data_IF_490704327626
#
_entry.id   IF_490704327626
#
_cell.length_a   1.000
_cell.length_b   1.000
_cell.length_c   1.000
_cell.angle_alpha   90.00
_cell.angle_beta   90.00
_cell.angle_gamma   90.00
#
_symmetry.space_group_name_H-M   'P 1'
#
loop_
_entity.id
_entity.type
_entity.pdbx_description
1 polymer ?
#
# COMPACT_ATOMS: atom_id res chain seq x y z
N UNK A 1 6.22 33.18 0.81
CA UNK A 1 6.84 31.92 -0.03
C UNK A 1 8.08 31.91 -0.52
N UNK A 2 8.54 32.56 -1.58
CA UNK A 2 10.26 33.08 -1.98
C UNK A 2 10.75 33.19 -1.37
N UNK A 3 10.99 34.30 -0.53
CA UNK A 3 11.79 35.12 0.89
C UNK A 3 11.66 33.79 1.82
N UNK A 4 10.83 33.32 1.96
CA UNK A 4 10.60 32.02 3.11
C UNK A 4 11.73 30.98 2.44
N UNK A 5 11.14 30.36 1.51
CA UNK A 5 12.41 29.29 0.88
C UNK A 5 14.00 30.21 0.79
N UNK A 6 14.04 30.72 0.39
CA UNK A 6 15.52 31.78 0.45
C UNK A 6 16.11 31.90 1.66
N UNK A 7 15.11 32.40 2.75
CA UNK A 7 15.68 32.80 4.29
C UNK A 7 15.69 31.03 4.89
N UNK A 8 14.88 30.02 4.49
CA UNK A 8 14.94 28.74 5.44
C UNK A 8 15.94 27.59 4.58
N UNK A 9 15.94 27.64 3.36
CA UNK A 9 17.24 26.61 2.66
C UNK A 9 18.26 27.33 1.81
N UNK A 10 18.25 28.28 1.72
CA UNK A 10 19.36 29.41 0.74
C UNK A 10 19.01 28.77 -0.55
N UNK A 11 17.90 28.76 -1.37
CA UNK A 11 17.77 28.73 -2.79
C UNK A 11 16.98 30.26 -3.37
N UNK A 12 17.46 29.88 -4.57
CA UNK A 12 16.70 31.12 -4.82
C UNK A 12 15.77 30.91 -6.34
N UNK A 13 14.31 31.17 -5.67
CA UNK A 13 13.15 30.90 -6.19
C UNK A 13 12.99 31.48 -7.32
N UNK A 14 12.72 30.49 -8.68
CA UNK A 14 12.69 31.33 -10.55
C UNK A 14 11.49 30.86 -10.24
N UNK A 15 10.51 30.22 -10.12
CA UNK A 15 9.01 29.84 -10.32
C UNK A 15 8.40 28.56 -9.70
N UNK A 16 7.52 28.23 -9.76
CA UNK A 16 6.21 27.01 -9.56
C UNK A 16 5.85 27.03 -10.17
N UNK A 17 5.40 25.23 -10.46
CA UNK A 17 4.51 24.39 -11.23
C UNK A 17 3.71 23.42 -10.77
N UNK A 18 2.38 23.90 -10.32
CA UNK A 18 1.67 23.01 -9.33
C UNK A 18 1.19 21.61 -10.26
N UNK A 19 1.91 20.85 -9.53
CA UNK A 19 1.59 19.23 -9.94
C UNK A 19 0.27 18.27 -8.85
N UNK A 20 0.09 18.76 -8.33
CA UNK A 20 -1.32 18.20 -6.79
C UNK A 20 -1.50 19.32 -6.33
N UNK A 21 -2.87 19.10 -5.82
CA UNK A 21 -3.30 20.13 -4.50
C UNK A 21 -2.04 20.47 -3.86
N UNK A 22 -1.50 19.31 -3.38
CA UNK A 22 -0.03 19.62 -2.05
C UNK A 22 1.18 19.72 -2.75
N UNK A 23 1.19 19.11 -3.96
CA UNK A 23 2.86 18.99 -4.99
C UNK A 23 2.76 19.94 -5.81
N UNK A 24 4.24 21.12 -5.41
CA UNK A 24 4.41 21.90 -5.66
C UNK A 24 6.15 21.56 -7.03
N UNK A 25 6.37 21.55 -8.08
CA UNK A 25 8.02 21.28 -8.99
C UNK A 25 8.76 22.95 -8.49
N UNK A 26 9.09 22.98 -7.87
CA UNK A 26 9.91 24.17 -7.21
C UNK A 26 11.71 24.65 -8.58
N UNK A 27 11.35 25.74 -9.51
CA UNK A 27 12.19 26.06 -10.18
C UNK A 27 13.74 27.39 -9.16
N UNK A 28 14.59 26.18 -8.90
CA UNK A 28 15.47 27.07 -8.36
C UNK A 28 16.59 27.24 -9.09
N UNK A 29 17.85 28.58 -9.12
CA UNK A 29 19.05 28.46 -9.80
C UNK A 29 19.82 27.29 -9.36
N UNK A 30 19.83 26.89 -8.49
CA UNK A 30 20.58 25.11 -7.90
C UNK A 30 19.85 24.52 -8.25
N UNK A 31 18.50 24.19 -9.08
CA UNK A 31 18.02 22.83 -9.74
C UNK A 31 16.83 23.32 -9.91
N UNK A 32 15.75 21.93 -9.65
CA UNK A 32 14.19 21.30 -9.06
C UNK A 32 14.20 20.58 -7.67
N UNK A 33 13.24 21.16 -7.25
CA UNK A 33 13.30 20.60 -5.80
C UNK A 33 11.46 20.37 -5.78
N UNK A 34 11.61 19.17 -5.15
CA UNK A 34 10.13 19.20 -4.89
C UNK A 34 9.49 20.03 -3.72
N UNK A 35 7.87 20.61 -3.38
CA UNK A 35 7.59 21.14 -2.24
C UNK A 35 6.09 20.86 -2.28
N UNK A 36 6.37 19.77 -0.88
CA UNK A 36 4.94 19.23 -0.60
C UNK A 36 4.48 19.72 0.69
N UNK A 37 3.08 20.32 0.48
CA UNK A 37 2.53 20.39 1.75
C UNK A 37 1.85 19.16 2.65
N UNK A 38 2.31 19.04 3.68
CA UNK A 38 1.93 17.97 4.56
C UNK A 38 1.11 18.37 6.28
N UNK A 39 0.65 17.53 6.62
CA UNK A 39 0.27 17.56 8.31
C UNK A 39 1.22 17.07 9.02
N UNK A 40 1.89 17.69 9.91
CA UNK A 40 2.52 17.25 10.98
C UNK A 40 2.24 16.27 12.00
N UNK A 41 1.90 15.30 11.82
CA UNK A 41 1.26 14.47 12.33
C UNK A 41 2.21 13.32 12.72
N UNK A 42 3.46 13.80 13.60
CA UNK A 42 4.76 12.76 13.80
C UNK A 42 5.53 12.61 12.69
N UNK A 43 5.51 13.03 11.36
CA UNK A 43 6.16 13.35 10.04
C UNK A 43 7.71 13.22 10.26
N UNK A 44 8.18 14.40 11.13
CA UNK A 44 9.30 14.78 11.77
C UNK A 44 10.05 13.60 12.08
N UNK A 45 9.88 13.09 13.68
CA UNK A 45 10.25 12.13 13.64
C UNK A 45 10.25 10.38 13.24
N UNK A 46 9.20 10.40 12.14
CA UNK A 46 9.43 9.39 11.09
C UNK A 46 10.53 9.59 10.14
N UNK A 47 10.72 10.51 9.91
CA UNK A 47 11.54 10.52 8.56
C UNK A 47 13.08 10.94 9.37
N UNK A 48 13.23 11.54 10.88
CA UNK A 48 14.93 11.25 11.52
C UNK A 48 14.61 9.81 12.03
N UNK A 49 13.68 8.66 11.75
CA UNK A 49 13.78 7.68 12.00
C UNK A 49 14.69 6.69 10.92
N UNK A 50 13.75 7.27 9.79
CA UNK A 50 14.28 6.50 8.73
C UNK A 50 15.33 7.07 8.61
N UNK A 51 15.77 8.34 8.27
CA UNK A 51 17.42 8.82 8.35
C UNK A 51 18.65 8.20 9.25
N UNK A 52 17.71 7.42 10.40
CA UNK A 52 18.65 6.93 11.17
C UNK A 52 19.34 5.50 10.80
N UNK A 53 18.43 5.04 10.06
CA UNK A 53 18.40 3.12 9.50
C UNK A 53 19.37 3.33 8.27
N UNK A 54 19.16 4.17 7.73
CA UNK A 54 20.52 4.87 6.54
C UNK A 54 20.04 4.09 5.64
N UNK A 55 18.61 3.92 5.25
CA UNK A 55 17.86 3.55 4.17
C UNK A 55 18.54 4.49 2.93
N UNK A 56 18.84 3.85 1.99
CA UNK A 56 19.09 4.32 0.62
C UNK A 56 17.91 4.54 -0.48
N UNK A 57 17.20 3.69 0.00
CA UNK A 57 15.72 3.47 -1.09
C UNK A 57 14.92 5.02 -0.90
N UNK A 58 14.85 5.32 0.15
CA UNK A 58 14.23 6.62 0.14
C UNK A 58 14.84 7.78 -0.25
N UNK A 59 13.85 8.71 -0.60
CA UNK A 59 14.41 10.44 -1.14
C UNK A 59 14.90 11.03 0.26
N UNK A 60 15.42 11.83 0.33
CA UNK A 60 16.27 12.46 1.43
C UNK A 60 15.64 13.70 1.27
N UNK A 61 15.30 14.13 2.57
CA UNK A 61 14.52 15.77 2.49
C UNK A 61 15.86 16.23 3.08
N UNK A 62 15.21 17.51 2.45
CA UNK A 62 16.32 18.74 2.43
C UNK A 62 15.61 19.55 3.91
N UNK A 63 16.82 19.54 4.33
CA UNK A 63 16.71 20.47 6.04
C UNK A 63 16.87 21.54 5.92
N UNK A 64 15.94 22.38 6.60
CA UNK A 64 16.15 24.05 6.73
C UNK A 64 17.23 24.39 7.58
N UNK A 65 17.90 25.91 7.76
CA UNK A 65 19.19 26.25 8.30
C UNK A 65 18.86 25.90 9.81
N UNK A 66 17.85 25.67 10.45
CA UNK A 66 17.52 25.37 11.88
C UNK A 66 17.84 23.49 11.81
N UNK A 67 18.19 22.68 11.01
CA UNK A 67 18.28 21.39 10.47
C UNK A 67 16.90 21.23 10.95
N UNK A 68 15.68 21.27 10.78
CA UNK A 68 14.11 20.75 11.02
C UNK A 68 13.76 20.29 9.83
N UNK A 69 13.16 19.54 9.66
CA UNK A 69 12.49 18.36 8.51
C UNK A 69 11.18 19.39 7.80
N UNK A 70 10.15 20.06 8.82
CA UNK A 70 8.94 20.51 8.39
C UNK A 70 9.21 22.33 8.63
N UNK A 71 9.07 22.66 7.51
CA UNK A 71 9.28 24.79 7.37
C UNK A 71 7.60 25.26 7.19
N UNK A 72 7.18 25.63 8.34
CA UNK A 72 5.51 26.53 8.37
C UNK A 72 5.43 27.38 7.62
N UNK A 73 4.40 27.56 7.02
CA UNK A 73 4.28 28.77 5.68
C UNK A 73 2.29 28.99 5.82
N UNK A 74 2.57 30.22 6.63
CA UNK A 74 0.93 30.55 6.99
C UNK A 74 0.40 29.19 7.99
N UNK A 75 -0.77 29.03 8.00
CA UNK A 75 -1.22 27.69 8.82
C UNK A 75 -0.71 26.20 7.88
N UNK A 76 0.16 26.19 7.26
CA UNK A 76 0.45 25.10 6.66
C UNK A 76 1.93 24.27 6.83
N UNK A 77 2.31 23.50 6.93
CA UNK A 77 3.55 22.93 7.29
C UNK A 77 4.10 22.33 5.45
N UNK A 78 5.04 22.39 5.16
CA UNK A 78 5.90 21.75 3.95
C UNK A 78 7.11 21.20 4.35
N UNK A 79 7.72 20.35 3.52
CA UNK A 79 9.04 19.70 3.61
C UNK A 79 9.59 20.35 1.90
N UNK A 80 10.97 20.05 2.07
CA UNK A 80 11.43 20.43 0.39
C UNK A 80 12.59 18.56 0.28
N UNK A 81 12.52 18.30 -0.62
CA UNK A 81 13.16 17.12 -1.44
C UNK A 81 13.78 17.59 -3.13
N UNK A 82 14.52 16.95 -3.40
CA UNK A 82 15.18 16.91 -4.90
C UNK A 82 13.90 16.99 -6.00
N UNK A 83 13.79 16.95 -6.58
CA UNK A 83 12.57 17.06 -7.57
C UNK A 83 13.67 15.54 -8.77
N UNK A 84 12.92 14.69 -8.86
CA UNK A 84 13.25 13.13 -10.20
C UNK A 84 12.20 13.36 -10.86
N UNK A 85 12.61 12.65 -11.87
CA UNK A 85 12.35 12.70 -13.28
C UNK A 85 11.38 11.51 -13.00
N UNK A 86 9.96 11.23 -13.82
CA UNK A 86 8.99 10.44 -13.92
C UNK A 86 9.91 9.22 -14.78
N UNK A 87 9.96 8.26 -13.95
CA UNK A 87 9.75 7.01 -14.91
C UNK A 87 9.03 5.95 -15.85
N UNK A 88 8.26 7.10 -16.39
CA UNK A 88 7.26 6.13 -16.83
C UNK A 88 7.39 5.34 -18.17
N UNK A 89 7.99 5.03 -18.41
CA UNK A 89 9.29 4.01 -19.64
C UNK A 89 9.62 2.78 -18.87
N UNK A 90 9.71 2.85 -17.29
CA UNK A 90 10.17 1.70 -16.75
C UNK A 90 8.88 0.54 -16.77
N UNK A 91 9.31 -0.82 -17.05
CA UNK A 91 7.92 -1.86 -16.92
C UNK A 91 7.16 -2.10 -15.25
N UNK A 92 6.19 -1.49 -15.57
CA UNK A 92 5.53 -1.78 -14.22
C UNK A 92 5.97 -3.27 -13.04
N UNK A 93 6.58 -4.21 -13.58
CA UNK A 93 6.79 -5.41 -12.58
C UNK A 93 8.22 -5.03 -12.40
N UNK A 94 9.01 -4.45 -12.88
CA UNK A 94 10.59 -3.92 -12.52
C UNK A 94 10.37 -2.99 -11.13
N UNK A 95 8.94 -2.02 -11.37
CA UNK A 95 8.81 -0.97 -10.59
C UNK A 95 8.49 -1.74 -9.15
N UNK A 96 7.37 -3.04 -9.80
CA UNK A 96 7.10 -3.88 -8.08
C UNK A 96 8.10 -4.41 -7.36
N UNK A 97 9.06 -5.00 -8.25
CA UNK A 97 10.55 -5.89 -7.42
C UNK A 97 10.77 -4.75 -6.63
N UNK A 98 11.41 -3.57 -7.37
CA UNK A 98 11.87 -2.61 -6.76
C UNK A 98 11.29 -2.14 -5.62
N UNK A 99 9.89 -2.29 -5.71
CA UNK A 99 9.01 -2.05 -4.47
C UNK A 99 9.20 -2.42 -3.36
N UNK A 100 9.27 -3.79 -3.62
CA UNK A 100 9.41 -4.87 -2.59
C UNK A 100 10.38 -5.56 -2.26
N UNK A 101 11.96 -5.21 -2.92
CA UNK A 101 12.80 -5.05 -2.06
C UNK A 101 13.02 -3.90 -1.35
N UNK A 102 12.79 -2.87 -1.81
CA UNK A 102 13.03 -1.39 -0.23
C UNK A 102 11.88 -1.40 0.49
N UNK A 103 10.94 -2.18 0.76
CA UNK A 103 9.71 -2.80 1.55
C UNK A 103 10.41 -3.48 2.34
N UNK A 104 11.27 -4.38 1.76
CA UNK A 104 11.62 -5.84 2.57
C UNK A 104 13.05 -5.15 3.92
N UNK A 105 13.69 -3.98 3.11
CA UNK A 105 14.60 -3.37 3.85
C UNK A 105 13.59 -2.81 4.76
N UNK A 106 13.06 -1.80 4.61
CA UNK A 106 12.18 -0.79 5.67
C UNK A 106 11.81 -1.76 6.32
N UNK A 107 11.34 -2.89 6.41
CA UNK A 107 10.56 -3.81 7.42
C UNK A 107 11.85 -4.65 8.29
N UNK A 108 12.56 -4.90 7.56
CA UNK A 108 13.86 -5.92 8.67
C UNK A 108 14.39 -4.91 9.63
N UNK A 109 14.71 -3.62 8.94
CA UNK A 109 15.34 -2.57 9.64
C UNK A 109 14.51 -1.77 11.00
N UNK A 110 13.33 -1.95 10.88
CA UNK A 110 12.30 -0.99 11.91
C UNK A 110 12.26 -2.38 12.76
N UNK A 111 12.08 -3.56 12.64
CA UNK A 111 11.42 -4.51 13.14
C UNK A 111 11.57 -4.61 14.68
N UNK A 112 10.38 -4.36 15.85
CA UNK A 112 10.29 -4.75 17.28
C UNK A 112 8.92 -5.29 17.51
N UNK A 113 9.76 -6.46 18.57
CA UNK A 113 8.51 -7.09 19.62
C UNK A 113 7.84 -5.48 20.17
N UNK A 114 6.55 -5.71 20.24
CA UNK A 114 5.26 -5.00 20.94
C UNK A 114 4.75 -5.69 21.88
N UNK A 115 4.45 -5.33 22.97
CA UNK A 115 3.20 -6.35 23.95
C UNK A 115 2.24 -5.83 23.76
N UNK A 116 0.57 -6.75 23.21
CA UNK A 116 0.13 -6.19 23.32
C UNK A 116 -1.13 -7.23 24.45
N UNK A 117 -2.37 -6.96 24.67
CA UNK A 117 -3.41 -7.54 25.63
C UNK A 117 -4.38 -8.72 24.62
N UNK A 118 -5.06 -8.80 25.06
CA UNK A 118 -5.67 -10.47 24.67
C UNK A 118 -6.98 -9.44 23.60
N UNK A 119 -7.04 -8.09 24.26
CA UNK A 119 -8.59 -7.44 23.60
C UNK A 119 -7.95 -6.74 22.47
N UNK A 120 -5.97 -6.51 22.27
CA UNK A 120 -6.23 -6.35 20.61
C UNK A 120 -6.33 -7.52 19.53
N UNK A 121 -5.90 -8.71 19.85
CA UNK A 121 -6.06 -9.34 18.84
C UNK A 121 -7.63 -9.90 18.42
N UNK A 122 -8.87 -9.38 19.95
CA UNK A 122 -9.93 -10.01 20.05
C UNK A 122 -10.99 -9.26 18.64
N UNK A 123 -10.43 -7.48 19.13
CA UNK A 123 -10.72 -6.37 17.94
C UNK A 123 -10.55 -6.53 16.67
N UNK A 124 -9.09 -6.92 16.42
CA UNK A 124 -8.77 -6.71 15.28
C UNK A 124 -9.06 -8.39 14.46
N UNK A 125 -9.66 -9.20 14.97
CA UNK A 125 -10.27 -10.25 14.37
C UNK A 125 -11.47 -10.22 14.04
N UNK A 126 -12.27 -9.35 15.03
CA UNK A 126 -13.86 -8.92 14.93
C UNK A 126 -13.79 -7.56 13.35
N UNK A 127 -12.81 -6.68 13.60
CA UNK A 127 -12.57 -5.60 12.33
C UNK A 127 -12.54 -6.25 11.14
N UNK A 128 -11.65 -7.85 10.90
CA UNK A 128 -11.45 -8.29 10.08
C UNK A 128 -12.86 -9.01 9.28
N UNK A 129 -13.62 -9.39 10.45
CA UNK A 129 -14.91 -10.43 10.27
C UNK A 129 -15.87 -9.50 9.49
N UNK A 130 -15.91 -8.19 10.03
CA UNK A 130 -16.64 -7.34 9.64
C UNK A 130 -16.62 -6.91 8.53
N UNK A 131 -15.18 -6.49 7.41
CA UNK A 131 -14.99 -6.11 6.61
C UNK A 131 -15.31 -7.91 5.84
N UNK A 132 -15.22 -8.88 5.91
CA UNK A 132 -15.37 -9.76 5.31
C UNK A 132 -17.05 -9.87 5.14
N UNK A 133 -17.55 -10.10 6.36
CA UNK A 133 -18.91 -9.42 6.51
C UNK A 133 -20.05 -8.85 5.45
N UNK A 134 -19.19 -7.58 5.11
CA UNK A 134 -19.37 -6.15 4.62
C UNK A 134 -19.23 -6.57 3.10
N UNK A 135 -18.01 -6.93 2.52
CA UNK A 135 -17.98 -7.75 0.83
C UNK A 135 -18.72 -8.76 0.78
N UNK A 136 -19.15 -9.78 1.47
CA UNK A 136 -20.20 -11.20 0.86
C UNK A 136 -22.01 -9.71 0.88
N UNK A 137 -22.04 -9.15 1.63
CA UNK A 137 -22.99 -8.20 1.68
C UNK A 137 -22.84 -7.61 0.22
N UNK A 138 -21.60 -7.18 -0.18
CA UNK A 138 -22.06 -6.17 -1.13
C UNK A 138 -21.91 -6.97 -2.63
N UNK A 139 -20.82 -8.10 -2.33
CA UNK A 139 -21.19 -9.06 -3.98
C UNK A 139 -22.34 -9.96 -4.12
N UNK A 140 -23.77 -10.55 -3.17
CA UNK A 140 -24.44 -10.61 -2.94
C UNK A 140 -25.50 -9.62 -3.59
N UNK A 141 -25.55 -8.74 -3.30
CA UNK A 141 -25.92 -7.55 -3.87
C UNK A 141 -26.32 -6.94 -5.41
N UNK A 142 -24.81 -7.07 -5.63
CA UNK A 142 -24.13 -7.13 -7.03
C UNK A 142 -24.84 -8.54 -7.78
N UNK A 143 -25.43 -9.85 -7.22
CA UNK A 143 -25.77 -11.05 -7.79
C UNK A 143 -26.60 -10.67 -8.04
N UNK A 144 -27.59 -10.44 -6.80
CA UNK A 144 -28.76 -10.58 -7.07
C UNK A 144 -29.87 -8.93 -8.26
N UNK A 145 -28.97 -8.09 -8.10
CA UNK A 145 -28.99 -7.35 -9.27
C UNK A 145 -28.91 -7.49 -10.76
N UNK A 146 -27.79 -8.84 -10.82
CA UNK A 146 -27.59 -9.49 -11.99
C UNK A 146 -28.87 -10.55 -12.39
N UNK A 147 -29.66 -10.93 -11.54
CA UNK A 147 -30.10 -12.20 -11.47
C UNK A 147 -31.85 -11.92 -11.74
N UNK A 148 -32.08 -10.59 -11.32
CA UNK A 148 -33.42 -10.31 -11.86
C UNK A 148 -33.15 -9.41 -13.09
N UNK A 149 -32.45 -9.27 -13.69
CA UNK A 149 -32.36 -9.26 -15.64
C UNK A 149 -32.79 -10.13 -15.89
N UNK A 150 -33.65 -10.02 -17.32
CA UNK A 150 -33.82 -10.57 -18.57
C UNK A 150 -32.92 -10.99 -19.53
N UNK A 151 -31.96 -9.58 -19.74
CA UNK A 151 -30.96 -9.34 -20.61
C UNK A 151 -29.82 -9.12 -19.72
N UNK A 152 -28.94 -9.80 -19.64
CA UNK A 152 -27.68 -9.40 -18.89
C UNK A 152 -26.53 -8.99 -19.82
N UNK A 153 -25.70 -7.70 -19.50
CA UNK A 153 -24.64 -7.74 -20.23
C UNK A 153 -23.53 -8.46 -20.48
N UNK A 154 -22.16 -8.47 -20.94
CA UNK A 154 -21.09 -9.44 -20.99
C UNK A 154 -20.76 -9.15 -19.41
N UNK A 155 -20.32 -8.46 -18.91
CA UNK A 155 -20.07 -8.17 -17.35
C UNK A 155 -20.55 -8.28 -16.68
N UNK A 156 -22.16 -9.04 -16.90
CA UNK A 156 -23.49 -9.91 -16.16
C UNK A 156 -22.95 -10.93 -15.97
N UNK A 157 -22.81 -11.69 -17.12
CA UNK A 157 -22.58 -12.76 -17.36
C UNK A 157 -21.42 -13.35 -16.81
N UNK A 158 -20.08 -12.49 -16.56
CA UNK A 158 -18.95 -12.72 -16.42
C UNK A 158 -18.80 -13.20 -14.94
N UNK A 159 -19.64 -11.96 -14.13
CA UNK A 159 -20.26 -12.16 -12.59
C UNK A 159 -20.88 -13.71 -12.15
N UNK A 160 -21.52 -13.82 -12.69
CA UNK A 160 -22.73 -14.65 -12.44
C UNK A 160 -22.33 -16.18 -12.68
N UNK A 161 -21.13 -15.94 -13.76
CA UNK A 161 -20.63 -17.71 -13.86
C UNK A 161 -19.61 -17.51 -13.12
N UNK A 162 -18.74 -16.35 -12.29
CA UNK A 162 -17.60 -16.47 -11.30
C UNK A 162 -18.31 -16.23 -10.29
N UNK A 163 -19.40 -16.40 -9.50
CA UNK A 163 -19.54 -15.87 -8.47
C UNK A 163 -19.24 -16.68 -7.71
N UNK A 164 -19.46 -17.89 -7.99
CA UNK A 164 -18.85 -19.01 -6.73
C UNK A 164 -17.39 -19.33 -6.49
N UNK A 165 -16.52 -18.39 -7.47
CA UNK A 165 -15.24 -18.03 -6.80
C UNK A 165 -15.06 -16.86 -5.74
N UNK A 166 -15.70 -15.83 -5.59
CA UNK A 166 -15.79 -14.97 -4.62
C UNK A 166 -16.17 -15.43 -3.93
N UNK A 167 -17.39 -16.22 -3.41
CA UNK A 167 -17.91 -16.57 -2.18
C UNK A 167 -17.20 -17.82 -1.48
N UNK A 168 -16.80 -18.64 -2.78
CA UNK A 168 -15.58 -20.02 -2.19
C UNK A 168 -14.30 -19.01 -1.28
N UNK A 169 -13.87 -18.20 -2.00
CA UNK A 169 -13.09 -16.98 -1.40
C UNK A 169 -13.00 -16.43 -0.11
N UNK A 170 -14.12 -16.25 0.04
CA UNK A 170 -14.66 -14.72 1.20
C UNK A 170 -14.50 -15.95 2.37
N UNK A 171 -15.56 -17.25 1.93
CA UNK A 171 -15.98 -18.33 2.66
C UNK A 171 -14.44 -19.04 3.40
N UNK A 172 -13.32 -18.89 2.72
CA UNK A 172 -11.97 -19.52 2.86
C UNK A 172 -11.37 -18.23 4.12
N UNK A 173 -11.56 -17.42 3.83
CA UNK A 173 -10.88 -16.04 4.25
C UNK A 173 -11.63 -16.05 6.25
N UNK A 174 -12.84 -16.67 6.46
CA UNK A 174 -13.20 -16.69 7.74
C UNK A 174 -12.83 -18.16 8.35
N UNK A 175 -12.56 -19.08 7.24
CA UNK A 175 -12.06 -20.64 7.57
C UNK A 175 -10.44 -20.19 8.17
N UNK A 176 -9.60 -19.36 7.48
CA UNK A 176 -8.11 -19.08 7.67
C UNK A 176 -8.13 -17.76 9.21
N UNK A 177 -9.60 -17.23 9.17
CA UNK A 177 -9.25 -16.56 10.22
C UNK A 177 -9.56 -16.91 11.50
N UNK A 178 -10.35 -18.03 11.54
CA UNK A 178 -10.59 -19.36 12.77
C UNK A 178 -9.14 -19.59 13.07
N UNK A 179 -8.47 -20.04 11.93
CA UNK A 179 -6.97 -20.62 12.42
C UNK A 179 -5.69 -19.56 12.70
N UNK A 180 -5.98 -18.29 12.50
CA UNK A 180 -5.94 -17.23 13.04
C UNK A 180 -5.91 -16.77 14.82
N UNK A 181 -7.38 -16.90 14.57
CA UNK A 181 -8.10 -16.54 16.21
C UNK A 181 -6.80 -17.87 17.39
N UNK A 182 -7.62 -18.69 16.75
CA UNK A 182 -7.00 -19.85 17.38
C UNK A 182 -5.01 -20.18 18.07
N UNK A 183 -4.03 -19.30 17.08
CA UNK A 183 -2.94 -19.14 17.31
C UNK A 183 -2.56 -18.07 18.03
N UNK A 184 -3.41 -17.05 17.79
CA UNK A 184 -2.73 -15.40 18.06
C UNK A 184 -3.13 -15.55 19.87
N UNK A 185 -4.33 -16.37 20.05
CA UNK A 185 -4.53 -16.71 21.36
C UNK A 185 -3.91 -16.88 22.56
N UNK A 186 -2.74 -17.81 22.28
CA UNK A 186 -1.52 -17.48 23.43
C UNK A 186 -0.64 -16.90 23.23
N UNK A 187 -0.51 -15.27 21.94
CA UNK A 187 0.45 -14.88 22.39
C UNK A 187 0.28 -13.27 23.02
N UNK A 188 1.31 -12.97 23.54
CA UNK A 188 1.37 -11.60 24.21
C UNK A 188 2.02 -10.50 23.51
N UNK A 189 2.89 -11.37 22.31
CA UNK A 189 3.70 -10.17 21.43
C UNK A 189 3.04 -10.53 20.39
N UNK A 190 3.37 -8.88 19.79
CA UNK A 190 3.55 -8.70 17.93
C UNK A 190 4.79 -8.01 17.55
N UNK A 191 5.21 -8.29 16.21
CA UNK A 191 6.37 -7.60 15.63
C UNK A 191 5.72 -6.55 14.64
N UNK A 192 6.51 -5.23 14.53
CA UNK A 192 5.95 -4.30 14.45
C UNK A 192 7.08 -3.94 13.81
N UNK A 193 6.61 -3.04 12.55
CA UNK A 193 7.63 -2.11 11.91
C UNK A 193 7.27 -0.66 10.98
N UNK A 194 8.32 -0.11 10.43
CA UNK A 194 7.76 1.05 9.86
C UNK A 194 7.02 0.77 8.40
N UNK A 195 5.76 0.55 8.01
CA UNK A 195 5.10 0.41 6.85
C UNK A 195 5.04 1.87 6.22
N UNK A 196 5.40 1.41 4.62
CA UNK A 196 4.94 2.31 4.08
C UNK A 196 3.38 3.31 3.49
N UNK A 197 2.49 2.15 3.49
CA UNK A 197 1.50 2.77 3.34
C UNK A 197 0.92 3.26 1.92
N UNK A 198 2.18 3.97 1.13
CA UNK A 198 1.32 4.50 -0.30
C UNK A 198 1.61 3.86 -1.13
N UNK A 199 1.54 3.17 -1.81
CA UNK A 199 1.59 2.47 -2.83
C UNK A 199 0.98 2.93 -3.76
N UNK A 200 1.87 3.78 -4.81
CA UNK A 200 1.72 4.37 -6.00
C UNK A 200 3.08 4.17 -7.46
N UNK A 201 2.29 3.38 -8.24
CA UNK A 201 3.65 3.43 -9.11
C UNK A 201 4.14 4.93 -9.32
N UNK A 202 3.70 5.97 -9.33
CA UNK A 202 4.27 7.01 -9.72
C UNK A 202 5.40 7.86 -8.56
N UNK A 203 5.48 6.68 -7.19
CA UNK A 203 6.39 6.79 -6.41
C UNK A 203 7.71 6.28 -6.55
N UNK A 204 7.36 5.29 -6.96
CA UNK A 204 8.53 4.46 -7.84
C UNK A 204 10.05 5.40 -8.31
N UNK A 205 10.59 5.78 -8.02
CA UNK A 205 11.76 6.02 -9.01
C UNK A 205 13.09 5.81 -9.48
N UNK A 206 13.04 4.55 -9.88
CA UNK A 206 13.88 3.31 -10.21
C UNK A 206 15.33 3.66 -10.81
N UNK A 207 14.89 4.67 -11.45
CA UNK A 207 16.14 5.21 -12.54
C UNK A 207 17.12 5.70 -11.10
N UNK A 208 16.83 6.38 -9.81
CA UNK A 208 17.37 6.85 -9.17
C UNK A 208 17.59 6.05 -7.73
N UNK A 209 17.00 4.61 -7.78
CA UNK A 209 16.75 3.98 -7.01
C UNK A 209 15.90 4.30 -5.34
N UNK A 210 15.20 5.40 -5.84
CA UNK A 210 14.11 5.98 -4.65
C UNK A 210 13.05 5.65 -4.97
N UNK A 211 12.30 5.49 -3.38
CA UNK A 211 10.88 5.78 -3.15
C UNK A 211 10.47 6.92 -2.97
N UNK A 212 9.20 7.73 -3.02
CA UNK A 212 9.22 9.32 -2.47
C UNK A 212 7.92 8.89 -1.90
N UNK A 213 7.69 10.12 -1.09
CA UNK A 213 5.86 10.45 -0.70
C UNK A 213 5.70 8.92 0.46
N UNK A 214 7.14 9.28 1.35
CA UNK A 214 6.45 8.51 2.98
C UNK A 214 5.81 9.51 3.81
N UNK A 215 5.24 10.29 3.69
CA UNK A 215 4.15 11.07 4.47
C UNK A 215 3.14 10.18 5.30
N UNK A 216 3.15 8.88 4.83
CA UNK A 216 2.11 7.71 5.40
C UNK A 216 2.75 6.84 5.79
N UNK A 217 4.32 7.05 6.28
CA UNK A 217 4.67 5.59 6.85
C UNK A 217 4.51 5.90 8.19
N UNK A 218 3.48 4.50 9.02
CA UNK A 218 3.32 4.36 10.20
C UNK A 218 3.93 3.08 11.18
N UNK A 219 3.81 3.11 11.80
CA UNK A 219 4.01 1.62 12.81
C UNK A 219 3.11 0.62 12.60
N UNK A 220 3.45 -0.58 11.84
CA UNK A 220 2.36 -1.34 12.05
C UNK A 220 2.62 -3.21 11.68
N UNK A 221 1.97 -4.01 11.21
CA UNK A 221 2.59 -4.83 10.65
C UNK A 221 3.20 -4.97 8.89
N UNK A 222 3.85 -6.01 9.41
CA UNK A 222 4.64 -5.51 7.25
C UNK A 222 3.83 -6.21 6.59
N UNK A 223 2.99 -6.94 7.00
CA UNK A 223 1.52 -7.96 6.14
C UNK A 223 0.82 -6.95 5.44
N UNK A 224 0.91 -4.99 5.79
CA UNK A 224 -0.14 -4.60 5.45
C UNK A 224 0.27 -3.57 4.37
N UNK A 225 1.45 -3.28 4.08
CA UNK A 225 1.84 -3.04 2.72
C UNK A 225 1.90 -4.03 2.03
N UNK A 226 1.72 -5.20 1.80
CA UNK A 226 1.56 -6.55 0.55
C UNK A 226 0.13 -5.96 1.02
N UNK A 227 -0.78 -6.61 1.49
CA UNK A 227 -2.02 -6.05 1.83
C UNK A 227 -2.64 -4.77 0.83
N UNK A 228 -2.16 -3.97 1.45
CA UNK A 228 -2.47 -2.58 0.75
C UNK A 228 -2.23 -2.65 -0.93
N UNK A 229 -1.27 -2.92 -1.08
CA UNK A 229 -1.14 -3.37 -2.82
C UNK A 229 -1.89 -4.39 -3.54
N UNK A 230 -2.31 -5.37 -3.09
CA UNK A 230 -3.94 -6.33 -3.55
C UNK A 230 -4.97 -5.89 -3.84
N UNK A 231 -5.11 -4.89 -2.73
CA UNK A 231 -6.24 -4.10 -2.97
C UNK A 231 -6.37 -2.68 -4.02
N UNK A 232 -5.17 -2.92 -4.77
CA UNK A 232 -5.39 -1.72 -6.06
C UNK A 232 -5.68 -2.47 -7.37
N UNK A 233 -6.60 -3.56 -7.31
CA UNK A 233 -6.73 -4.43 -8.40
C UNK A 233 -6.80 -3.91 -9.83
N UNK A 234 -6.94 -2.34 -10.10
CA UNK A 234 -7.17 -2.21 -11.40
C UNK A 234 -5.66 -1.69 -12.19
N UNK A 235 -4.92 -2.10 -11.03
CA UNK A 235 -3.22 -1.85 -11.36
C UNK A 235 -2.53 -3.36 -11.43
N UNK A 236 -3.21 -4.41 -11.27
CA UNK A 236 -2.35 -5.55 -10.83
C UNK A 236 -2.82 -6.42 -12.67
N UNK A 237 -1.57 -6.76 -12.88
CA UNK A 237 -1.61 -7.65 -14.24
C UNK A 237 -0.63 -8.64 -14.76
N UNK A 238 0.44 -8.73 -13.01
CA UNK A 238 1.20 -9.56 -12.65
C UNK A 238 1.24 -11.00 -12.18
N UNK A 239 2.01 -11.99 -12.13
CA UNK A 239 2.39 -12.87 -11.84
C UNK A 239 2.73 -12.27 -10.18
N UNK A 240 1.87 -12.46 -9.28
CA UNK A 240 2.42 -11.68 -7.91
C UNK A 240 3.47 -12.33 -7.29
N UNK A 241 3.17 -13.71 -7.18
CA UNK A 241 3.64 -14.66 -6.40
C UNK A 241 5.12 -14.72 -6.75
N UNK A 242 5.60 -14.46 -7.75
CA UNK A 242 6.99 -14.64 -7.94
C UNK A 242 7.79 -12.65 -7.92
N UNK A 243 6.67 -11.91 -7.80
CA UNK A 243 7.53 -10.42 -7.46
C UNK A 243 7.59 -10.80 -5.98
N UNK A 244 6.46 -11.36 -5.32
CA UNK A 244 6.90 -11.43 -3.74
C UNK A 244 8.00 -11.99 -3.32
N UNK A 245 9.00 -13.10 -3.93
CA UNK A 245 9.61 -13.82 -4.13
C UNK A 245 11.01 -13.12 -3.91
N UNK A 246 11.10 -11.63 -4.23
CA UNK A 246 12.05 -10.83 -4.01
C UNK A 246 12.32 -10.13 -2.51
N UNK A 247 10.65 -10.24 -1.80
CA UNK A 247 10.54 -9.79 -0.71
C UNK A 247 10.86 -10.62 0.51
N UNK A 248 10.46 -11.76 -0.16
CA UNK A 248 10.19 -13.23 0.79
C UNK A 248 11.83 -13.61 1.45
N UNK A 249 12.77 -13.29 -0.09
CA UNK A 249 14.31 -13.55 0.02
C UNK A 249 15.07 -12.85 1.13
N UNK A 250 14.35 -12.03 1.45
CA UNK A 250 15.16 -11.18 2.61
C UNK A 250 14.17 -11.28 4.37
N UNK A 251 13.13 -11.48 4.00
CA UNK A 251 12.10 -11.12 5.15
C UNK A 251 11.47 -12.51 5.46
N UNK A 252 11.49 -13.42 6.53
CA UNK A 252 10.94 -14.28 6.77
C UNK A 252 9.39 -14.16 7.75
N UNK A 253 8.42 -14.01 7.22
CA UNK A 253 7.26 -14.10 7.85
C UNK A 253 7.15 -15.13 8.87
N UNK A 254 6.29 -14.30 10.11
CA UNK A 254 6.01 -15.13 11.48
C UNK A 254 4.81 -16.21 10.72
N UNK A 255 4.62 -16.82 11.75
CA UNK A 255 3.04 -18.23 11.52
C UNK A 255 2.20 -17.35 11.52
N UNK A 256 1.98 -16.41 12.72
CA UNK A 256 0.69 -15.48 13.13
C UNK A 256 0.73 -14.15 11.62
N UNK A 257 1.68 -13.82 10.88
CA UNK A 257 1.49 -12.95 9.94
C UNK A 257 1.19 -13.67 8.54
N UNK A 258 1.74 -15.38 8.37
CA UNK A 258 1.24 -15.78 7.42
C UNK A 258 -0.35 -16.20 7.19
N UNK A 259 -0.79 -16.61 8.55
CA UNK A 259 -2.03 -16.95 8.54
C UNK A 259 -2.60 -15.27 8.39
N UNK A 260 -2.48 -14.37 9.07
CA UNK A 260 -3.29 -13.08 8.64
C UNK A 260 -3.14 -12.56 7.66
N UNK A 261 -2.31 -12.46 6.78
CA UNK A 261 -1.62 -12.23 4.92
C UNK A 261 -2.71 -13.06 4.43
N UNK A 262 -2.46 -14.53 4.55
CA UNK A 262 -3.47 -15.09 3.75
C UNK A 262 -4.92 -15.33 3.64
N UNK A 263 -5.47 -14.67 5.18
CA UNK A 263 -7.00 -14.41 5.70
C UNK A 263 -7.07 -12.98 4.60
N UNK A 264 -6.33 -12.05 5.03
CA UNK A 264 -6.43 -10.79 4.47
C UNK A 264 -6.37 -10.49 2.76
N UNK A 265 -5.39 -11.68 2.07
CA UNK A 265 -5.38 -12.13 0.54
C UNK A 265 -7.01 -12.74 0.45
N UNK A 266 -7.64 -13.58 0.93
CA UNK A 266 -8.79 -14.02 0.55
C UNK A 266 -10.11 -12.87 0.97
N UNK A 267 -9.93 -12.22 1.20
CA UNK A 267 -10.63 -10.47 1.51
C UNK A 267 -10.84 -9.97 0.15
N UNK A 268 -12.03 -10.10 -0.57
CA UNK A 268 -12.01 -9.80 -2.10
C UNK A 268 -11.98 -8.31 -2.26
N UNK A 269 -11.63 -7.74 -3.28
CA UNK A 269 -11.05 -6.25 -2.99
C UNK A 269 -12.84 -5.96 -4.10
N UNK A 270 -13.17 -4.89 -3.81
CA UNK A 270 -14.45 -4.23 -4.10
C UNK A 270 -14.45 -3.35 -5.70
N UNK A 271 -15.09 -4.08 -6.18
CA UNK A 271 -14.87 -3.70 -7.97
C UNK A 271 -16.11 -2.57 -7.82
N UNK A 272 -15.98 -1.50 -8.84
CA UNK A 272 -16.80 -0.39 -9.12
C UNK A 272 -17.43 -1.04 -10.26
N UNK A 273 -18.40 -1.00 -10.64
CA UNK A 273 -18.97 -1.18 -12.04
C UNK A 273 -19.66 0.09 -12.67
N UNK A 274 -19.39 0.87 -13.30
CA UNK A 274 -19.73 2.01 -14.21
C UNK A 274 -20.55 1.64 -15.63
N UNK A 275 -20.84 2.67 -16.02
CA UNK A 275 -22.33 3.11 -16.97
C UNK A 275 -20.91 2.10 -18.57
N UNK A 276 -19.80 2.41 -18.09
CA UNK A 276 -18.69 1.57 -19.50
C UNK A 276 -18.49 0.52 -19.17
N UNK A 277 -19.39 -0.30 -20.23
CA UNK A 277 -19.67 -1.96 -20.20
C UNK A 277 -18.11 -2.37 -20.49
N UNK A 278 -17.08 -1.71 -21.42
CA UNK A 278 -15.69 -1.83 -21.93
C UNK A 278 -14.63 -1.90 -20.24
N UNK A 279 -14.63 -0.87 -19.69
CA UNK A 279 -14.31 -0.87 -18.25
C UNK A 279 -14.87 -1.95 -17.51
N UNK A 280 -16.20 -2.18 -17.04
CA UNK A 280 -16.40 -3.49 -16.20
C UNK A 280 -15.94 -4.78 -16.72
N UNK A 281 -15.69 -5.22 -18.09
CA UNK A 281 -15.09 -6.49 -18.44
C UNK A 281 -13.46 -6.14 -18.02
N UNK A 282 -13.21 -4.89 -18.42
CA UNK A 282 -11.44 -4.81 -18.25
C UNK A 282 -11.53 -4.90 -16.56
N UNK A 283 -12.58 -4.44 -15.44
CA UNK A 283 -12.15 -5.05 -14.36
C UNK A 283 -12.73 -6.08 -13.41
N UNK A 284 -13.84 -6.81 -14.08
CA UNK A 284 -14.12 -8.40 -14.06
C UNK A 284 -13.17 -8.84 -14.40
N UNK A 285 -12.23 -9.05 -15.73
CA UNK A 285 -11.28 -9.50 -16.08
C UNK A 285 -10.02 -10.14 -14.86
N UNK A 286 -9.54 -8.55 -14.13
CA UNK A 286 -8.52 -8.25 -13.50
C UNK A 286 -9.05 -9.57 -12.30
N UNK A 287 -10.38 -8.71 -11.59
CA UNK A 287 -10.59 -9.55 -10.52
C UNK A 287 -11.01 -11.04 -10.44
N UNK A 288 -11.61 -11.56 -11.85
CA UNK A 288 -10.96 -13.04 -11.86
C UNK A 288 -9.40 -13.42 -12.21
N UNK A 289 -8.83 -12.90 -12.62
CA UNK A 289 -7.42 -12.87 -12.37
C UNK A 289 -6.80 -13.16 -11.14
N UNK A 290 -7.38 -11.95 -10.44
CA UNK A 290 -6.94 -11.97 -8.80
C UNK A 290 -7.41 -13.19 -7.87
N UNK A 291 -8.30 -13.84 -8.09
CA UNK A 291 -9.03 -14.83 -7.95
C UNK A 291 -8.26 -16.15 -8.02
N UNK A 292 -8.28 -16.27 -9.22
CA UNK A 292 -7.21 -17.72 -9.65
C UNK A 292 -5.87 -17.29 -9.40
N UNK A 293 -5.06 -16.15 -9.15
CA UNK A 293 -3.76 -15.92 -8.40
C UNK A 293 -3.75 -16.35 -7.31
N UNK A 294 -5.01 -16.36 -6.51
CA UNK A 294 -4.74 -16.72 -4.80
C UNK A 294 -4.44 -17.60 -4.35
N UNK A 295 -4.65 -18.91 -5.17
CA UNK A 295 -4.51 -20.37 -5.15
C UNK A 295 -3.14 -20.46 -5.46
N UNK A 296 -1.85 -19.86 -6.42
CA UNK A 296 -0.57 -19.95 -6.45
C UNK A 296 -0.44 -19.46 -4.77
N UNK A 297 -0.62 -17.79 -4.59
CA UNK A 297 -0.01 -17.19 -2.91
C UNK A 297 -0.25 -17.89 -1.99
N UNK A 298 -1.50 -19.06 -1.72
CA UNK A 298 -1.87 -19.92 -1.06
C UNK A 298 -0.53 -20.84 -0.68
N UNK A 299 0.02 -21.10 -1.80
CA UNK A 299 1.17 -22.41 -1.68
C UNK A 299 2.48 -21.54 -1.23
N UNK A 300 2.82 -20.35 -1.42
CA UNK A 300 3.88 -20.00 -0.89
C UNK A 300 3.54 -19.55 0.66
N UNK A 301 2.61 -19.10 1.27
CA UNK A 301 2.13 -18.93 2.42
C UNK A 301 1.68 -20.27 3.45
N UNK A 302 1.80 -21.27 2.93
CA UNK A 302 1.63 -22.48 3.89
C UNK A 302 2.20 -22.25 4.66
N UNK A 303 1.52 -22.93 5.99
CA UNK A 303 2.19 -23.12 7.06
C UNK A 303 2.81 -24.51 7.55
N UNK A 304 4.08 -25.25 7.17
CA UNK A 304 4.15 -26.51 7.42
C UNK A 304 4.40 -27.17 9.47
#
# INVERSE_FOLDING_TARGET
MNELIKEAYSLEVIGYIKVTKKVYKVKCREGFFCLKFVEDNGLTVVIDHIESLHLKCFLPVIRNYKKQVLTSYEDKTFYLSPWLASDNAIVKELKLKFYYECLSYLHSTSFFNYSVSKSFFKRQIEDIANIIHERQAYYNEIMSNFEVLSYRSPTGWMFVLNYHKIECCLKNALEILDCYRDYVCNLDTIRLCLTYNNFNYAHIMMKEGKLISFDHIKINLCIYDIYNMYQKIPELIFDFDVILDSYFCKLKLLKEEKLLLRCLLHVVPIIKLEHDEINNIIVMSRLLYYLDSISSLNKKLSID
#
